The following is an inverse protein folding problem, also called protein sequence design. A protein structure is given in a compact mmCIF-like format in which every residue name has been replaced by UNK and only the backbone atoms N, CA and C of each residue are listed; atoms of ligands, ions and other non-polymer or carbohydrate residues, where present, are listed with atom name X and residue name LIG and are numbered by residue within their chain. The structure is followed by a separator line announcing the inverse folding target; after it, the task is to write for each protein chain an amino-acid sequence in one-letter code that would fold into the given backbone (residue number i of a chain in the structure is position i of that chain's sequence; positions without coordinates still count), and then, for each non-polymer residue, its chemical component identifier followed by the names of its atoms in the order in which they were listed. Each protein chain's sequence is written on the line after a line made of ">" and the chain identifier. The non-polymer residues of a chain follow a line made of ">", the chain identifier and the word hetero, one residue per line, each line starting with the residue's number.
data_IF_087221048140
#
_entry.id   IF_087221048140
#
_cell.length_a   1.000
_cell.length_b   1.000
_cell.length_c   1.000
_cell.angle_alpha   90.00
_cell.angle_beta   90.00
_cell.angle_gamma   90.00
#
_symmetry.space_group_name_H-M   'P 1'
#
loop_
_entity.id
_entity.type
_entity.pdbx_description
1 polymer ?
#
# COMPACT_ATOMS: atom_id res chain seq x y z
N UNK A 1 -27.51 -3.09 1.60
CA UNK A 1 -26.06 -3.21 3.31
C UNK A 1 -25.08 -2.74 2.54
N UNK A 2 -24.83 -1.36 3.03
CA UNK A 2 -23.82 -0.43 2.39
C UNK A 2 -22.31 -1.23 2.53
N UNK A 3 -21.36 -1.86 1.81
CA UNK A 3 -20.35 -2.16 2.59
C UNK A 3 -19.52 -0.94 2.89
N UNK A 4 -19.47 -0.61 3.93
CA UNK A 4 -17.86 0.44 4.31
C UNK A 4 -16.82 -0.20 4.15
N UNK A 5 -16.17 0.39 3.57
CA UNK A 5 -14.52 -0.31 2.84
C UNK A 5 -14.05 1.27 3.80
N UNK A 6 -13.70 -0.22 5.18
CA UNK A 6 -12.44 0.79 6.03
C UNK A 6 -11.58 1.16 5.72
N UNK A 7 -10.77 2.42 4.50
CA UNK A 7 -9.59 2.47 4.77
C UNK A 7 -9.10 2.38 5.67
N UNK A 8 -8.36 1.26 6.38
CA UNK A 8 -7.47 1.23 7.61
C UNK A 8 -6.17 2.28 7.12
N UNK A 9 -6.12 4.07 7.48
CA UNK A 9 -5.53 4.27 6.75
C UNK A 9 -3.95 4.07 8.15
N UNK A 10 -3.15 3.03 7.34
CA UNK A 10 -1.69 2.94 7.73
C UNK A 10 -1.40 4.01 8.14
N UNK A 11 -0.84 3.81 9.74
CA UNK A 11 -0.25 5.66 10.10
C UNK A 11 1.10 5.63 9.37
N UNK A 12 1.37 7.02 9.12
CA UNK A 12 3.00 6.93 8.28
C UNK A 12 4.36 5.98 9.01
N UNK A 13 4.97 5.00 8.46
CA UNK A 13 5.59 4.62 8.96
C UNK A 13 6.81 4.93 9.49
N UNK A 14 7.17 5.40 11.05
CA UNK A 14 8.25 6.40 11.15
C UNK A 14 9.38 5.45 10.85
N UNK A 15 10.10 6.95 9.93
CA UNK A 15 11.38 6.33 9.67
C UNK A 15 12.49 6.53 10.46
N UNK A 16 13.04 4.89 10.22
CA UNK A 16 14.54 4.74 11.23
C UNK A 16 15.49 6.22 11.82
N UNK A 17 16.21 6.17 12.67
CA UNK A 17 17.16 7.35 13.10
C UNK A 17 18.34 6.93 11.96
N UNK A 18 18.44 5.81 11.34
CA UNK A 18 19.41 4.83 10.42
C UNK A 18 18.93 6.01 9.19
N UNK A 19 18.06 6.07 8.85
CA UNK A 19 17.79 6.36 7.37
C UNK A 19 17.74 7.79 7.56
N UNK A 20 17.18 8.67 8.17
CA UNK A 20 17.19 10.01 8.73
C UNK A 20 18.60 10.35 8.65
N UNK A 21 19.44 9.66 9.39
CA UNK A 21 21.01 10.60 9.51
C UNK A 21 21.65 10.05 8.20
N UNK A 22 21.64 9.14 7.30
CA UNK A 22 22.44 8.12 6.26
C UNK A 22 21.84 9.65 5.21
N UNK A 23 20.43 10.13 5.01
CA UNK A 23 20.14 11.47 4.27
C UNK A 23 20.40 12.45 4.45
N UNK A 24 21.47 12.78 5.70
CA UNK A 24 21.32 14.06 6.27
C UNK A 24 22.10 15.08 5.36
N UNK A 25 21.57 16.09 4.79
CA UNK A 25 22.89 17.12 4.34
C UNK A 25 23.21 17.87 6.17
N UNK A 26 23.02 18.00 7.04
CA UNK A 26 23.51 18.69 8.07
C UNK A 26 23.97 17.76 8.81
N UNK A 27 24.28 16.44 8.86
CA UNK A 27 25.65 15.50 9.47
C UNK A 27 26.35 14.76 8.49
N UNK A 28 25.48 15.34 7.20
CA UNK A 28 26.08 14.70 5.72
C UNK A 28 26.07 13.03 5.08
N UNK A 29 26.48 13.02 4.16
CA UNK A 29 26.11 11.40 3.56
C UNK A 29 26.96 10.63 4.57
N UNK A 30 26.17 9.20 4.62
CA UNK A 30 26.51 8.43 5.44
C UNK A 30 26.33 6.68 4.28
N UNK A 31 25.99 7.33 2.95
CA UNK A 31 25.71 5.95 2.57
C UNK A 31 26.69 5.09 1.92
N UNK A 32 28.31 5.88 2.10
CA UNK A 32 29.30 4.78 1.84
C UNK A 32 30.57 4.87 3.20
N UNK A 33 29.46 4.97 4.29
CA UNK A 33 30.56 4.68 5.77
C UNK A 33 30.88 3.38 5.74
N UNK A 34 31.39 3.27 6.66
CA UNK A 34 31.86 1.72 6.94
C UNK A 34 30.96 1.11 7.96
N UNK A 35 30.44 0.57 8.23
CA UNK A 35 29.38 -0.25 9.04
C UNK A 35 30.86 -1.35 9.83
N UNK A 36 30.12 -1.09 11.50
CA UNK A 36 31.32 -2.02 12.29
C UNK A 36 30.47 -2.31 13.11
N UNK A 37 29.88 -4.11 13.65
CA UNK A 37 29.05 -4.32 13.72
C UNK A 37 29.66 -4.83 15.07
N UNK A 38 30.09 -4.19 16.52
CA UNK A 38 30.78 -4.69 17.72
C UNK A 38 29.79 -4.39 18.52
N UNK A 39 29.75 -4.81 20.29
CA UNK A 39 29.54 -4.36 21.23
C UNK A 39 30.66 -3.83 21.97
N UNK A 40 30.25 -2.82 22.20
CA UNK A 40 30.96 -2.30 23.81
C UNK A 40 30.64 -1.03 24.78
N UNK A 41 31.20 -0.70 24.97
CA UNK A 41 31.55 0.63 26.09
C UNK A 41 32.57 1.80 25.93
N UNK A 42 32.58 2.71 25.54
CA UNK A 42 34.13 3.91 25.17
C UNK A 42 33.74 4.83 26.23
N UNK A 43 34.54 5.76 26.38
CA UNK A 43 34.81 6.63 27.20
C UNK A 43 35.31 8.15 26.07
N UNK A 44 34.35 8.86 25.60
CA UNK A 44 34.49 9.54 24.51
C UNK A 44 34.90 11.11 25.30
N UNK A 45 35.67 11.28 24.87
CA UNK A 45 36.62 12.63 25.60
C UNK A 45 36.76 13.49 24.17
N UNK A 46 36.42 15.16 24.43
CA UNK A 46 36.99 15.88 23.48
C UNK A 46 38.16 16.07 23.59
N UNK A 47 39.02 16.85 22.73
CA UNK A 47 40.72 17.06 22.89
C UNK A 47 40.52 18.26 24.16
N UNK A 48 41.25 18.07 24.89
CA UNK A 48 41.54 18.72 26.42
C UNK A 48 41.68 20.32 26.09
N UNK A 49 42.02 20.93 25.29
CA UNK A 49 42.24 22.29 24.92
C UNK A 49 41.26 22.38 23.81
N UNK A 50 39.93 21.66 23.67
CA UNK A 50 38.78 22.39 22.95
C UNK A 50 38.11 23.73 23.27
N UNK A 51 38.01 23.51 24.71
CA UNK A 51 37.23 25.30 25.38
C UNK A 51 38.20 26.00 24.65
N UNK A 52 39.58 26.19 24.82
CA UNK A 52 40.23 27.28 24.36
C UNK A 52 39.99 27.12 22.83
N UNK A 53 40.30 26.42 22.15
CA UNK A 53 40.41 26.51 20.81
C UNK A 53 38.74 27.45 20.56
N UNK A 54 37.55 26.82 20.97
CA UNK A 54 36.71 27.12 20.99
C UNK A 54 36.33 29.17 21.46
N UNK A 55 37.63 29.46 22.34
CA UNK A 55 37.24 30.86 22.92
C UNK A 55 38.02 31.42 21.83
N UNK A 56 39.00 31.10 20.95
CA UNK A 56 39.80 31.37 20.01
C UNK A 56 39.29 31.47 18.30
N UNK A 57 38.29 30.61 18.10
CA UNK A 57 37.60 30.55 16.76
C UNK A 57 35.87 30.12 17.02
N UNK A 58 35.16 31.28 17.69
CA UNK A 58 33.98 30.86 18.21
C UNK A 58 33.05 30.36 16.65
N UNK A 59 33.73 30.96 15.83
CA UNK A 59 33.01 31.06 14.38
C UNK A 59 33.34 29.91 13.75
N UNK A 60 33.82 28.88 14.08
CA UNK A 60 33.99 27.44 13.19
C UNK A 60 33.27 26.38 13.55
N UNK A 61 32.59 26.52 14.72
CA UNK A 61 31.50 25.30 15.34
C UNK A 61 30.22 25.55 15.72
N UNK A 62 29.30 24.83 15.00
CA UNK A 62 28.36 24.97 14.98
C UNK A 62 27.96 24.64 16.49
N UNK A 63 26.48 25.15 16.84
CA UNK A 63 26.07 25.69 18.39
C UNK A 63 24.97 24.18 19.04
N UNK A 64 25.79 22.81 19.11
CA UNK A 64 25.09 21.78 19.76
C UNK A 64 26.15 20.80 20.40
N UNK A 65 27.86 21.10 20.23
CA UNK A 65 28.93 20.19 20.75
C UNK A 65 28.54 20.11 22.16
N UNK A 66 28.87 19.35 23.32
CA UNK A 66 28.72 18.75 24.48
C UNK A 66 29.70 20.34 24.71
N UNK A 67 28.53 21.18 25.97
CA UNK A 67 29.27 22.26 26.41
C UNK A 67 29.98 21.96 27.99
N UNK A 68 31.29 21.39 27.79
CA UNK A 68 32.06 21.22 29.24
C UNK A 68 33.17 20.42 28.78
N UNK A 69 34.22 20.20 29.65
CA UNK A 69 34.95 19.18 29.39
C UNK A 69 34.14 18.00 30.51
N UNK A 70 34.04 17.03 29.77
CA UNK A 70 33.29 15.56 30.19
C UNK A 70 33.76 14.40 29.58
N UNK A 71 33.65 13.75 30.09
CA UNK A 71 33.68 12.08 28.95
C UNK A 71 32.38 11.41 29.54
N UNK A 72 32.12 11.62 28.01
CA UNK A 72 30.67 10.80 27.56
C UNK A 72 30.69 9.19 27.94
N UNK A 73 30.30 8.77 28.43
CA UNK A 73 30.39 7.18 28.34
C UNK A 73 29.46 6.49 27.60
N UNK A 74 29.50 6.12 26.06
CA UNK A 74 28.74 5.49 25.31
C UNK A 74 28.81 4.26 25.26
N UNK A 75 27.80 3.41 25.40
CA UNK A 75 27.29 1.98 25.28
C UNK A 75 26.65 2.12 23.73
N UNK A 76 27.49 1.27 23.17
CA UNK A 76 27.02 0.77 21.22
C UNK A 76 26.76 -0.65 21.15
N UNK A 77 26.48 -1.03 19.86
CA UNK A 77 26.51 -1.91 19.12
C UNK A 77 26.66 -2.29 17.82
N UNK A 78 26.53 -1.20 17.22
CA UNK A 78 27.51 -0.83 15.92
C UNK A 78 27.87 0.15 15.84
N UNK A 79 28.58 1.11 14.92
CA UNK A 79 29.26 2.01 14.82
C UNK A 79 29.90 2.18 13.15
N UNK A 80 29.15 3.90 12.63
CA UNK A 80 29.53 3.80 11.67
C UNK A 80 30.56 4.83 11.50
N UNK A 81 31.65 4.54 10.40
CA UNK A 81 32.70 5.61 10.13
C UNK A 81 32.70 5.98 8.96
N UNK A 82 32.71 7.12 8.22
CA UNK A 82 32.48 7.84 7.31
C UNK A 82 34.08 8.87 7.00
N UNK A 83 34.60 8.73 6.21
CA UNK A 83 35.88 9.46 6.10
C UNK A 83 35.25 10.79 4.84
N UNK A 84 36.06 11.88 5.38
CA UNK A 84 35.33 13.28 4.90
C UNK A 84 36.51 14.57 4.75
N UNK A 85 36.44 15.09 3.51
CA UNK A 85 37.36 16.33 3.72
C UNK A 85 37.04 17.01 4.08
N UNK A 86 35.44 17.87 4.17
CA UNK A 86 34.74 18.67 4.66
C UNK A 86 33.97 18.05 5.87
N UNK A 87 33.70 19.15 6.80
CA UNK A 87 32.29 18.24 7.97
C UNK A 87 31.25 19.56 7.74
N UNK A 88 30.28 19.78 8.03
CA UNK A 88 29.29 20.53 7.87
C UNK A 88 28.97 21.24 9.18
N UNK A 89 29.68 20.41 10.44
CA UNK A 89 29.70 20.69 11.96
C UNK A 89 30.59 21.66 12.37
N UNK A 90 32.02 21.68 11.28
CA UNK A 90 33.16 22.38 11.92
C UNK A 90 33.60 22.90 10.03
N UNK A 91 33.47 24.27 10.52
CA UNK A 91 34.23 24.96 9.25
C UNK A 91 35.57 24.98 8.97
N UNK A 92 36.32 23.65 9.86
CA UNK A 92 38.08 23.43 9.85
C UNK A 92 38.28 22.99 8.52
N UNK A 93 38.97 23.48 7.68
CA UNK A 93 39.25 22.72 6.54
C UNK A 93 40.23 21.68 7.14
N UNK A 94 40.38 21.18 5.88
CA UNK A 94 41.60 19.68 5.91
C UNK A 94 42.92 20.55 5.73
N UNK A 95 43.98 20.32 6.49
CA UNK A 95 45.47 20.65 6.06
C UNK A 95 45.49 19.96 5.10
N UNK A 96 46.50 21.52 4.10
CA UNK A 96 46.91 20.72 2.65
C UNK A 96 47.69 19.66 2.95
N UNK A 97 47.27 18.50 1.97
CA UNK A 97 47.31 17.23 1.91
C UNK A 97 47.45 15.99 3.64
N UNK A 98 46.86 16.84 4.44
CA UNK A 98 46.66 15.83 5.44
C UNK A 98 46.08 14.93 5.34
N UNK A 99 45.40 14.13 6.51
CA UNK A 99 44.17 12.90 6.83
C UNK A 99 43.04 13.60 6.46
N UNK A 100 42.07 12.52 5.81
CA UNK A 100 40.47 13.25 5.67
C UNK A 100 39.83 12.93 7.30
N UNK A 101 38.92 13.71 8.02
CA UNK A 101 38.32 13.65 8.76
C UNK A 101 37.29 12.31 9.12
N UNK A 102 37.90 12.18 10.25
CA UNK A 102 36.44 10.80 10.55
C UNK A 102 35.54 11.47 11.32
N UNK A 103 34.13 10.90 10.92
CA UNK A 103 33.05 11.14 11.47
C UNK A 103 32.49 9.45 11.83
N UNK A 104 32.40 9.67 13.15
CA UNK A 104 31.88 8.37 13.58
C UNK A 104 30.53 8.16 14.29
N UNK A 105 29.45 7.64 14.22
CA UNK A 105 28.21 7.40 14.80
C UNK A 105 27.99 6.37 15.56
N UNK A 106 28.01 6.00 16.63
CA UNK A 106 27.73 5.04 17.29
C UNK A 106 26.44 4.79 17.77
N UNK A 107 25.78 3.49 17.94
CA UNK A 107 24.57 3.24 17.52
C UNK A 107 24.20 2.11 18.53
N UNK A 108 22.95 1.89 19.48
CA UNK A 108 22.66 0.66 20.33
C UNK A 108 20.95 0.90 19.96
N UNK A 109 20.89 -0.58 19.67
CA UNK A 109 19.41 -0.87 19.37
C UNK A 109 19.30 -0.24 18.30
N UNK A 110 19.32 -0.04 16.99
CA UNK A 110 18.99 1.03 16.00
C UNK A 110 18.81 2.29 16.68
N UNK A 111 19.01 3.21 17.27
CA UNK A 111 19.11 4.35 18.06
C UNK A 111 20.22 5.30 18.19
N UNK A 112 20.41 6.32 17.68
CA UNK A 112 21.58 7.02 17.64
C UNK A 112 22.26 7.43 19.51
N UNK A 113 23.29 7.17 19.69
CA UNK A 113 23.79 7.70 21.30
C UNK A 113 24.89 8.48 21.05
N UNK A 114 26.24 8.83 19.85
CA UNK A 114 26.72 10.07 20.00
C UNK A 114 27.15 9.59 18.29
N UNK A 115 27.65 11.07 17.91
CA UNK A 115 28.54 11.67 16.78
C UNK A 115 29.67 12.21 17.08
N UNK A 116 30.93 11.51 16.80
CA UNK A 116 31.93 12.49 17.02
C UNK A 116 32.56 12.59 15.54
N UNK A 117 33.65 14.13 15.13
CA UNK A 117 34.32 14.17 14.58
C UNK A 117 35.75 14.67 15.13
N UNK A 118 36.68 13.57 13.99
CA UNK A 118 37.70 13.37 14.35
C UNK A 118 38.78 14.03 13.82
N UNK A 119 39.76 14.48 14.11
CA UNK A 119 40.35 15.37 12.77
C UNK A 119 41.63 15.12 12.88
N UNK A 120 42.70 14.63 12.02
CA UNK A 120 44.35 14.35 12.17
C UNK A 120 45.06 15.20 12.25
N UNK A 121 45.62 15.88 13.62
CA UNK A 121 46.46 16.70 13.99
C UNK A 121 47.71 16.19 13.90
N UNK A 122 48.57 17.58 13.25
CA UNK A 122 50.23 17.07 12.90
C UNK A 122 51.09 17.94 14.10
N UNK A 123 50.31 19.10 14.03
CA UNK A 123 50.59 20.71 14.93
C UNK A 123 49.49 20.35 15.94
N UNK A 124 49.61 21.44 16.90
CA UNK A 124 48.48 21.53 18.50
C UNK A 124 47.65 22.95 16.92
N UNK A 125 46.30 22.27 17.37
CA UNK A 125 45.44 23.37 16.74
C UNK A 125 45.84 24.89 17.38
N UNK A 126 46.14 24.82 19.01
CA UNK A 126 46.33 26.39 19.47
C UNK A 126 47.36 26.81 19.47
N UNK A 127 49.00 26.23 19.53
CA UNK A 127 49.96 26.19 19.27
C UNK A 127 50.71 26.36 17.75
N UNK A 128 50.10 25.84 17.38
CA UNK A 128 50.89 25.35 15.88
C UNK A 128 51.88 24.81 15.91
N UNK A 129 52.44 24.17 17.68
CA UNK A 129 54.14 23.03 17.59
C UNK A 129 53.52 22.01 16.94
N UNK A 130 54.77 20.94 16.88
CA UNK A 130 55.11 19.76 16.00
C UNK A 130 54.28 19.05 17.01
N UNK A 131 52.99 18.24 17.12
CA UNK A 131 53.13 17.34 17.86
C UNK A 131 53.90 16.44 17.89
N UNK A 132 54.46 15.27 19.54
CA UNK A 132 55.23 14.46 18.99
C UNK A 132 54.85 12.96 18.19
N UNK A 133 53.47 13.21 18.94
CA UNK A 133 52.36 11.76 17.97
C UNK A 133 51.52 12.00 17.30
N UNK A 134 51.36 12.54 15.91
CA UNK A 134 50.45 12.99 15.40
C UNK A 134 49.39 12.14 14.99
N UNK A 135 47.74 12.30 15.28
CA UNK A 135 47.02 11.21 15.26
C UNK A 135 45.60 11.93 15.18
N UNK A 136 44.77 11.38 14.95
CA UNK A 136 42.96 11.40 15.60
C UNK A 136 42.71 11.89 16.98
N UNK A 137 42.06 13.30 17.01
CA UNK A 137 41.21 13.86 18.10
C UNK A 137 39.99 14.33 17.68
N UNK A 138 39.10 13.63 19.01
CA UNK A 138 37.80 13.99 18.74
C UNK A 138 37.85 15.74 18.97
N UNK A 139 37.38 16.63 17.87
CA UNK A 139 36.78 18.30 17.87
C UNK A 139 35.93 18.20 17.99
N UNK A 140 34.67 17.55 17.71
CA UNK A 140 33.63 17.37 17.77
C UNK A 140 32.85 15.81 18.63
N UNK A 141 31.93 16.24 19.60
CA UNK A 141 31.15 15.33 20.15
C UNK A 141 29.94 15.55 20.76
N UNK A 142 28.37 15.30 20.07
CA UNK A 142 27.43 15.36 20.00
C UNK A 142 26.67 13.89 20.49
N UNK A 143 26.20 14.05 21.18
CA UNK A 143 25.46 13.20 22.96
C UNK A 143 24.15 13.01 22.26
N UNK A 144 22.98 12.27 22.48
CA UNK A 144 21.88 11.86 22.00
C UNK A 144 20.73 13.12 22.16
N UNK A 145 20.99 13.57 23.72
CA UNK A 145 19.97 14.87 24.28
C UNK A 145 20.10 16.09 22.55
N UNK A 146 21.59 16.43 22.39
CA UNK A 146 21.75 17.30 21.54
C UNK A 146 21.88 16.51 19.89
N UNK A 147 21.43 15.45 20.21
CA UNK A 147 21.00 14.96 18.50
C UNK A 147 19.92 14.78 18.38
N UNK A 148 18.90 14.48 19.40
CA UNK A 148 17.30 13.98 19.54
C UNK A 148 16.70 15.17 19.15
N UNK A 149 16.59 16.50 19.06
CA UNK A 149 15.65 17.61 18.50
C UNK A 149 16.34 17.79 16.38
N UNK A 150 17.82 17.46 16.44
CA UNK A 150 17.82 17.74 15.06
C UNK A 150 17.03 16.36 14.25
N UNK A 151 16.95 15.41 14.90
CA UNK A 151 16.26 14.06 14.06
C UNK A 151 15.10 14.41 14.04
N UNK A 152 14.36 14.83 14.98
CA UNK A 152 12.86 15.48 15.49
C UNK A 152 12.52 16.43 13.77
N UNK A 153 13.78 17.28 13.82
CA UNK A 153 13.53 18.40 12.56
C UNK A 153 13.60 17.71 11.07
N UNK A 154 14.56 16.55 10.97
CA UNK A 154 14.54 15.89 9.82
C UNK A 154 13.79 14.90 9.88
N UNK A 155 13.14 14.24 10.93
CA UNK A 155 11.70 13.72 10.18
C UNK A 155 10.51 14.57 10.00
N UNK A 156 10.50 15.70 10.68
CA UNK A 156 9.54 16.80 10.11
C UNK A 156 9.27 16.95 8.60
N UNK A 157 11.02 17.34 8.03
CA UNK A 157 11.04 17.45 6.87
C UNK A 157 11.19 16.46 6.17
N UNK A 158 11.57 15.09 6.10
CA UNK A 158 11.35 13.88 5.47
C UNK A 158 9.52 13.37 5.61
N UNK A 159 8.75 13.55 6.78
CA UNK A 159 7.78 13.59 6.46
C UNK A 159 7.09 14.40 5.47
N UNK A 160 7.09 16.09 5.14
CA UNK A 160 6.96 16.70 4.42
C UNK A 160 7.60 16.52 2.79
N UNK A 161 8.81 16.32 2.81
CA UNK A 161 8.99 16.16 1.70
C UNK A 161 8.03 14.50 1.37
N UNK A 162 7.99 13.44 1.80
CA UNK A 162 7.36 11.51 1.09
C UNK A 162 5.84 12.35 1.30
N UNK A 163 5.77 13.30 1.95
CA UNK A 163 3.91 13.91 1.25
C UNK A 163 3.36 14.66 0.24
N UNK A 164 4.81 15.19 -0.58
CA UNK A 164 4.73 15.69 -1.82
C UNK A 164 3.62 14.84 -2.81
N UNK A 165 2.88 15.23 -3.70
CA UNK A 165 2.25 14.65 -4.87
C UNK A 165 3.25 14.54 -5.98
N UNK A 166 3.19 13.63 -6.67
CA UNK A 166 4.49 13.53 -8.09
C UNK A 166 4.12 14.52 -8.90
N UNK A 167 3.27 15.66 -8.86
CA UNK A 167 3.51 17.07 -9.22
C UNK A 167 4.51 18.30 -8.52
N UNK A 168 4.18 18.09 -7.64
CA UNK A 168 4.78 19.03 -6.11
C UNK A 168 6.17 18.77 -6.37
N UNK A 169 6.84 17.10 -6.64
CA UNK A 169 8.10 16.44 -6.59
C UNK A 169 8.64 17.18 -8.11
N UNK A 170 8.00 17.61 -9.02
CA UNK A 170 8.48 17.45 -10.11
C UNK A 170 8.61 19.13 -10.37
N UNK A 171 7.53 19.88 -9.84
CA UNK A 171 8.11 21.43 -9.59
C UNK A 171 9.59 21.55 -8.74
N UNK A 172 9.67 20.97 -7.19
CA UNK A 172 10.47 21.33 -6.63
C UNK A 172 11.75 20.59 -7.86
N UNK A 173 11.97 19.46 -8.00
CA UNK A 173 12.67 19.04 -9.07
C UNK A 173 12.77 20.22 -10.38
N UNK A 174 12.02 20.61 -10.74
CA UNK A 174 12.60 21.94 -11.82
C UNK A 174 12.99 23.21 -11.38
N UNK A 175 12.53 23.87 -9.92
CA UNK A 175 13.08 24.73 -9.31
C UNK A 175 14.71 24.55 -8.50
N UNK A 176 14.99 23.27 -8.38
CA UNK A 176 16.41 22.73 -7.64
C UNK A 176 16.99 22.93 -9.48
N UNK A 177 16.45 22.31 -10.48
CA UNK A 177 17.69 22.59 -11.87
C UNK A 177 17.67 24.15 -12.09
N UNK A 178 16.55 24.97 -12.08
CA UNK A 178 16.55 26.45 -12.33
C UNK A 178 17.44 26.97 -11.48
N UNK A 179 17.49 26.69 -10.38
CA UNK A 179 19.15 27.61 -9.48
C UNK A 179 20.17 27.56 -10.22
N UNK A 180 20.50 26.38 -10.61
CA UNK A 180 22.04 26.15 -11.01
C UNK A 180 22.33 27.02 -12.22
N UNK A 181 21.94 28.83 -12.31
CA UNK A 181 21.87 29.35 -13.60
C UNK A 181 23.21 29.81 -14.10
N UNK A 182 23.20 30.01 -15.40
CA UNK A 182 24.53 30.52 -15.83
C UNK A 182 25.56 31.40 -15.30
N UNK A 183 24.39 32.27 -14.82
CA UNK A 183 25.32 33.72 -14.31
C UNK A 183 25.43 33.57 -12.82
N UNK A 184 25.48 32.14 -12.21
CA UNK A 184 26.41 32.00 -10.75
C UNK A 184 27.98 32.26 -10.95
N UNK A 185 28.39 33.09 -10.28
CA UNK A 185 30.05 33.46 -10.36
C UNK A 185 30.79 32.23 -10.23
N UNK A 186 30.04 31.50 -9.11
CA UNK A 186 31.12 29.90 -8.23
C UNK A 186 30.17 29.08 -9.10
N UNK A 187 31.44 28.25 -9.60
CA UNK A 187 31.43 27.09 -10.49
C UNK A 187 30.68 25.90 -9.99
N UNK A 188 31.31 25.92 -8.79
CA UNK A 188 30.65 24.39 -7.80
C UNK A 188 29.32 24.91 -7.43
N UNK A 189 28.13 25.98 -7.17
CA UNK A 189 27.09 26.39 -6.94
C UNK A 189 26.48 26.38 -8.66
N UNK A 190 27.34 26.77 -9.42
CA UNK A 190 26.74 26.82 -11.12
C UNK A 190 26.32 25.04 -11.30
N UNK A 191 27.62 24.52 -11.29
CA UNK A 191 27.65 22.78 -11.80
C UNK A 191 27.59 21.77 -10.52
N UNK A 192 27.26 22.13 -9.49
CA UNK A 192 26.57 20.76 -8.68
C UNK A 192 25.44 21.34 -8.10
N UNK A 193 25.19 22.60 -7.87
CA UNK A 193 23.99 23.23 -7.14
C UNK A 193 22.31 22.57 -7.34
N UNK A 194 22.80 21.60 -6.52
CA UNK A 194 21.11 20.74 -6.37
C UNK A 194 20.88 19.93 -7.32
N UNK A 195 21.66 19.20 -8.15
CA UNK A 195 21.21 18.03 -8.87
C UNK A 195 20.84 16.96 -8.43
N UNK A 196 21.50 16.75 -7.07
CA UNK A 196 21.09 15.93 -5.76
C UNK A 196 19.92 16.16 -5.32
N UNK A 197 19.69 17.19 -5.07
CA UNK A 197 17.94 17.41 -4.73
C UNK A 197 17.14 17.13 -5.76
N UNK A 198 17.24 17.75 -7.31
CA UNK A 198 16.27 17.70 -8.24
C UNK A 198 16.25 15.76 -8.57
N UNK A 199 17.42 14.93 -8.39
CA UNK A 199 17.45 14.07 -8.65
C UNK A 199 16.24 12.83 -7.37
N UNK A 200 16.13 13.56 -6.27
CA UNK A 200 15.82 12.80 -5.21
C UNK A 200 14.38 12.97 -5.55
N UNK A 201 14.20 14.18 -5.91
CA UNK A 201 12.62 14.45 -6.51
C UNK A 201 12.10 13.49 -7.18
N UNK A 202 12.98 13.41 -8.70
CA UNK A 202 12.57 12.28 -9.26
C UNK A 202 12.55 11.16 -9.00
N UNK A 203 13.43 10.98 -8.34
CA UNK A 203 13.36 9.33 -7.94
C UNK A 203 12.21 8.97 -6.31
N UNK A 204 11.86 10.18 -6.01
CA UNK A 204 10.68 10.08 -5.63
C UNK A 204 9.24 9.87 -6.08
N UNK A 205 9.27 10.61 -7.33
CA UNK A 205 8.12 10.16 -8.35
C UNK A 205 8.33 8.94 -9.25
N UNK A 206 9.22 8.58 -9.13
CA UNK A 206 9.39 6.89 -9.56
C UNK A 206 9.11 6.50 -8.94
N UNK A 207 8.98 5.99 -7.09
CA UNK A 207 8.83 4.94 -6.62
C UNK A 207 7.25 4.94 -6.14
N UNK A 208 6.66 6.11 -6.23
CA UNK A 208 5.19 6.76 -6.23
C UNK A 208 4.53 5.89 -7.44
N UNK A 209 4.93 6.34 -8.58
CA UNK A 209 4.56 5.76 -9.48
C UNK A 209 4.43 4.43 -9.88
N UNK A 210 5.45 3.58 -9.16
CA UNK A 210 5.32 2.09 -8.79
C UNK A 210 4.58 1.40 -7.99
N UNK A 211 4.56 2.33 -6.92
CA UNK A 211 3.28 1.98 -6.26
C UNK A 211 2.19 1.94 -6.08
N UNK A 212 1.61 3.30 -7.50
CA UNK A 212 0.09 2.95 -8.06
C UNK A 212 0.11 2.02 -8.77
N UNK A 213 1.00 1.71 -9.86
CA UNK A 213 0.62 0.80 -11.11
C UNK A 213 0.19 -0.56 -10.03
N UNK A 214 1.07 -1.18 -8.96
CA UNK A 214 0.61 -2.18 -8.43
C UNK A 214 -0.25 -2.65 -7.66
N UNK A 215 -0.81 -0.87 -7.36
CA UNK A 215 -2.59 -0.95 -6.11
C UNK A 215 -3.14 -1.26 -7.74
N UNK A 216 -3.33 -0.40 -8.39
CA UNK A 216 -4.08 -0.52 -9.69
C UNK A 216 -4.30 -2.22 -10.41
N UNK A 217 -2.90 -2.42 -10.46
CA UNK A 217 -3.41 -4.17 -11.32
C UNK A 217 -3.96 -4.96 -10.20
N UNK A 218 -3.88 -4.57 -8.72
CA UNK A 218 -4.76 -5.41 -7.70
C UNK A 218 -6.31 -4.97 -8.17
N UNK A 219 -6.93 -3.66 -7.96
CA UNK A 219 -7.55 -3.26 -8.00
C UNK A 219 -8.61 -3.64 -9.40
N UNK A 220 -7.58 -3.86 -10.60
CA UNK A 220 -8.00 -4.39 -11.62
C UNK A 220 -8.18 -6.13 -11.54
N UNK A 221 -7.65 -6.73 -10.67
CA UNK A 221 -7.61 -8.04 -10.43
C UNK A 221 -8.99 -8.65 -9.39
N UNK A 222 -9.36 -7.58 -8.81
CA UNK A 222 -10.66 -8.07 -7.90
C UNK A 222 -11.83 -7.55 -8.70
N UNK A 223 -11.74 -6.64 -9.89
CA UNK A 223 -13.13 -6.73 -10.16
C UNK A 223 -13.58 -7.47 -11.27
N UNK A 224 -12.01 -7.91 -12.13
CA UNK A 224 -12.43 -9.21 -12.73
C UNK A 224 -12.78 -10.28 -12.00
N UNK A 225 -12.05 -10.74 -10.43
CA UNK A 225 -12.99 -11.51 -9.77
C UNK A 225 -14.00 -11.80 -9.50
N UNK A 226 -14.90 -10.59 -9.05
CA UNK A 226 -16.07 -10.35 -8.76
C UNK A 226 -17.30 -10.40 -10.06
N UNK A 227 -16.65 -9.93 -10.80
CA UNK A 227 -17.22 -10.40 -12.48
C UNK A 227 -17.65 -11.89 -12.86
N UNK A 228 -16.87 -12.44 -12.26
CA UNK A 228 -16.29 -14.27 -12.44
C UNK A 228 -17.81 -14.69 -11.56
N UNK A 229 -17.02 -13.96 -10.21
CA UNK A 229 -18.46 -14.75 -9.62
C UNK A 229 -19.63 -14.09 -9.49
N UNK A 230 -20.14 -12.21 -10.36
CA UNK A 230 -21.68 -12.18 -10.41
C UNK A 230 -22.21 -13.49 -11.71
N UNK A 231 -21.25 -13.77 -12.36
CA UNK A 231 -21.48 -14.69 -13.75
C UNK A 231 -21.62 -15.74 -12.86
N UNK A 232 -21.28 -16.73 -12.02
CA UNK A 232 -21.59 -18.04 -11.42
C UNK A 232 -22.81 -17.62 -10.78
N UNK A 233 -23.08 -16.49 -9.93
CA UNK A 233 -23.92 -16.13 -9.18
C UNK A 233 -25.21 -16.36 -10.00
N UNK A 234 -25.48 -15.61 -11.11
CA UNK A 234 -26.22 -15.38 -12.45
C UNK A 234 -26.89 -16.78 -13.27
N UNK A 235 -25.90 -17.45 -13.22
CA UNK A 235 -26.23 -18.96 -13.71
C UNK A 235 -26.85 -19.93 -12.52
N UNK A 236 -26.60 -19.66 -11.95
CA UNK A 236 -26.91 -20.68 -10.64
C UNK A 236 -28.15 -20.12 -9.97
N UNK A 237 -28.69 -18.93 -10.14
CA UNK A 237 -30.11 -18.51 -9.81
C UNK A 237 -30.75 -18.77 -10.89
N UNK A 238 -30.28 -18.69 -12.35
CA UNK A 238 -31.29 -19.10 -13.46
C UNK A 238 -31.34 -20.48 -13.34
N UNK A 239 -30.36 -21.61 -12.73
CA UNK A 239 -30.98 -22.77 -12.80
C UNK A 239 -31.79 -23.20 -11.52
N UNK A 240 -31.86 -22.39 -10.93
CA UNK A 240 -33.08 -22.45 -9.58
C UNK A 240 -33.64 -21.96 -9.88
N UNK A 241 -34.06 -20.92 -10.55
CA UNK A 241 -35.39 -20.52 -10.74
C UNK A 241 -36.56 -21.56 -11.97
N UNK A 242 -35.09 -22.01 -13.24
CA UNK A 242 -36.16 -22.97 -13.80
C UNK A 242 -35.73 -24.48 -13.18
N UNK A 243 -35.66 -24.72 -11.91
CA UNK A 243 -35.96 -26.61 -11.56
C UNK A 243 -36.77 -25.77 -10.46
N UNK A 244 -37.20 -24.31 -9.43
CA UNK A 244 -38.32 -23.79 -8.76
C UNK A 244 -39.69 -24.42 -9.90
N UNK A 245 -39.27 -24.11 -10.94
CA UNK A 245 -40.89 -23.61 -12.20
C UNK A 245 -41.36 -24.96 -12.63
N UNK A 246 -40.44 -25.96 -12.43
CA UNK A 246 -40.21 -27.46 -12.78
C UNK A 246 -40.84 -27.90 -11.96
N UNK A 247 -40.59 -27.86 -10.28
CA UNK A 247 -41.45 -28.69 -9.24
C UNK A 247 -42.66 -27.89 -8.94
N UNK A 248 -42.64 -26.34 -9.20
CA UNK A 248 -44.38 -26.31 -9.14
C UNK A 248 -45.32 -27.09 -10.30
N UNK A 249 -44.76 -27.31 -11.46
CA UNK A 249 -45.80 -27.67 -12.52
C UNK A 249 -45.70 -29.16 -11.90
N UNK A 250 -44.87 -30.14 -11.57
CA UNK A 250 -44.76 -31.64 -11.30
C UNK A 250 -46.14 -31.39 -10.52
N UNK A 251 -45.74 -30.54 -8.74
CA UNK A 251 -47.00 -30.09 -7.94
C UNK A 251 -48.05 -30.19 -8.44
N UNK A 252 -48.55 -29.01 -9.40
CA UNK A 252 -49.68 -28.86 -10.21
C UNK A 252 -50.58 -29.77 -10.29
N UNK A 253 -49.72 -30.74 -11.40
CA UNK A 253 -50.11 -32.06 -12.23
C UNK A 253 -50.40 -33.20 -11.26
N UNK A 254 -49.60 -33.26 -9.94
CA UNK A 254 -49.78 -34.20 -9.20
C UNK A 254 -51.38 -33.66 -8.00
N UNK A 255 -51.67 -32.62 -8.40
CA UNK A 255 -52.91 -31.72 -7.51
C UNK A 255 -54.11 -32.58 -8.21
N UNK A 256 -54.10 -31.78 -9.64
CA UNK A 256 -55.03 -31.77 -10.39
C UNK A 256 -55.52 -33.47 -10.71
N UNK A 257 -54.38 -35.13 -10.68
CA UNK A 257 -54.49 -36.30 -11.15
C UNK A 257 -55.22 -36.78 -9.32
N UNK A 258 -54.84 -36.01 -8.49
CA UNK A 258 -55.99 -36.04 -7.22
C UNK A 258 -56.83 -35.72 -7.05
N UNK A 259 -57.19 -34.64 -7.28
CA UNK A 259 -58.81 -33.97 -7.45
C UNK A 259 -59.66 -34.53 -8.84
N UNK A 260 -58.64 -35.18 -9.64
CA UNK A 260 -59.85 -35.91 -10.64
C UNK A 260 -60.04 -36.97 -10.73
N UNK A 261 -59.15 -37.88 -9.65
CA UNK A 261 -59.62 -38.88 -9.17
C UNK A 261 -60.67 -38.92 -7.43
N UNK A 262 -60.47 -38.23 -7.23
CA UNK A 262 -61.25 -37.56 -5.96
C UNK A 262 -62.83 -37.47 -6.48
N UNK A 263 -62.92 -36.82 -7.27
CA UNK A 263 -64.16 -36.92 -8.67
C UNK A 263 -64.39 -38.05 -9.36
N UNK A 264 -64.07 -39.46 -9.37
CA UNK A 264 -64.71 -40.56 -9.96
C UNK A 264 -63.89 -40.62 -11.47
N UNK A 265 -63.35 -39.21 -11.92
CA UNK A 265 -62.52 -39.63 -13.17
C UNK A 265 -61.14 -40.69 -13.42
N UNK A 266 -60.80 -41.52 -14.30
CA UNK A 266 -59.49 -41.55 -14.48
C UNK A 266 -59.19 -41.11 -16.08
N UNK A 267 -58.11 -40.35 -14.98
CA UNK A 267 -57.57 -39.25 -16.70
C UNK A 267 -55.49 -39.56 -16.21
N UNK A 268 -55.37 -40.07 -17.25
CA UNK A 268 -53.81 -39.57 -17.09
C UNK A 268 -53.13 -38.57 -17.68
N UNK A 269 -52.39 -38.04 -16.56
CA UNK A 269 -51.63 -36.89 -16.62
C UNK A 269 -50.26 -37.01 -17.41
N UNK A 270 -49.89 -36.58 -18.07
CA UNK A 270 -48.23 -36.33 -18.72
C UNK A 270 -48.47 -35.01 -18.89
N UNK A 271 -46.73 -34.56 -18.42
CA UNK A 271 -45.77 -33.85 -18.46
C UNK A 271 -45.11 -33.16 -19.93
N UNK A 272 -45.43 -32.91 -20.73
CA UNK A 272 -44.87 -32.67 -22.64
C UNK A 272 -43.78 -31.44 -22.45
N UNK A 273 -42.82 -31.37 -22.81
CA UNK A 273 -41.73 -31.14 -23.14
C UNK A 273 -40.58 -30.91 -22.20
N UNK A 274 -39.36 -30.35 -22.55
CA UNK A 274 -38.27 -30.64 -21.58
C UNK A 274 -37.95 -29.39 -20.26
N UNK A 275 -38.68 -28.52 -20.27
CA UNK A 275 -39.00 -27.67 -19.36
C UNK A 275 -40.73 -27.92 -18.77
N UNK A 276 -41.20 -29.18 -19.11
CA UNK A 276 -42.89 -29.29 -18.90
C UNK A 276 -43.85 -28.27 -18.69
N UNK A 277 -43.64 -27.48 -19.72
CA UNK A 277 -44.35 -26.32 -19.96
C UNK A 277 -46.04 -26.61 -20.76
N UNK A 278 -46.12 -28.06 -21.00
CA UNK A 278 -47.48 -28.38 -21.37
C UNK A 278 -47.87 -29.71 -20.57
N UNK A 279 -49.17 -29.60 -20.18
CA UNK A 279 -49.97 -30.86 -19.73
C UNK A 279 -50.74 -31.09 -19.82
N UNK A 280 -50.83 -33.12 -20.70
CA UNK A 280 -51.54 -33.22 -21.17
C UNK A 280 -52.75 -34.29 -20.42
N UNK A 281 -54.04 -34.34 -20.38
CA UNK A 281 -54.68 -34.59 -19.58
C UNK A 281 -55.27 -36.23 -20.94
N UNK A 282 -54.97 -37.20 -20.47
CA UNK A 282 -55.88 -38.06 -21.08
C UNK A 282 -57.25 -38.88 -20.54
N UNK A 283 -57.99 -38.90 -20.89
CA UNK A 283 -59.61 -40.02 -20.70
C UNK A 283 -60.23 -40.22 -21.48
N UNK A 284 -61.40 -41.66 -21.00
CA UNK A 284 -61.93 -42.18 -22.59
C UNK A 284 -63.18 -41.10 -22.55
N UNK A 285 -63.50 -40.32 -21.28
CA UNK A 285 -64.73 -39.46 -21.24
C UNK A 285 -64.80 -38.02 -21.69
N UNK A 286 -63.43 -37.89 -22.10
CA UNK A 286 -63.26 -36.24 -22.87
C UNK A 286 -64.22 -36.47 -23.91
N UNK A 287 -65.03 -35.62 -23.86
CA UNK A 287 -65.81 -35.39 -25.40
C UNK A 287 -66.02 -33.68 -25.44
N UNK A 288 -66.17 -33.31 -26.36
CA UNK A 288 -66.31 -31.97 -26.83
C UNK A 288 -67.11 -31.14 -25.32
N UNK A 289 -68.34 -31.76 -25.20
CA UNK A 289 -69.13 -30.76 -24.14
C UNK A 289 -68.48 -30.90 -22.90
N UNK A 290 -67.61 -31.74 -22.15
CA UNK A 290 -66.96 -32.00 -21.13
C UNK A 290 -66.07 -31.30 -21.10
N UNK A 291 -65.16 -31.28 -22.13
CA UNK A 291 -63.56 -30.26 -22.71
C UNK A 291 -63.73 -28.80 -22.23
N UNK A 292 -65.09 -28.54 -22.89
CA UNK A 292 -65.44 -27.02 -22.92
C UNK A 292 -65.60 -26.42 -21.32
N UNK A 293 -66.74 -27.41 -20.59
CA UNK A 293 -67.31 -27.41 -19.26
C UNK A 293 -66.16 -27.35 -18.30
N UNK A 294 -65.10 -27.88 -18.44
CA UNK A 294 -63.93 -27.84 -18.20
C UNK A 294 -63.05 -26.62 -18.29
N UNK A 295 -62.86 -26.18 -19.53
CA UNK A 295 -62.20 -24.58 -19.91
C UNK A 295 -62.94 -23.51 -19.26
N UNK A 296 -64.54 -23.75 -19.45
CA UNK A 296 -65.19 -22.57 -19.00
C UNK A 296 -65.47 -22.61 -17.55
N UNK A 297 -64.89 -23.40 -16.79
CA UNK A 297 -64.65 -23.17 -15.23
C UNK A 297 -63.71 -22.20 -15.04
N UNK A 298 -63.90 -21.00 -14.18
CA UNK A 298 -62.85 -19.44 -14.01
C UNK A 298 -61.72 -20.03 -13.74
N UNK A 299 -61.27 -21.10 -13.21
CA UNK A 299 -59.98 -21.19 -12.45
C UNK A 299 -59.48 -22.20 -13.01
N UNK A 300 -60.16 -23.14 -13.50
CA UNK A 300 -59.01 -24.14 -14.21
C UNK A 300 -57.67 -24.03 -15.42
N UNK A 301 -58.17 -23.41 -16.04
CA UNK A 301 -56.77 -22.78 -17.10
C UNK A 301 -56.15 -22.17 -15.83
N UNK A 302 -56.73 -20.16 -14.90
CA UNK A 302 -56.24 -19.83 -14.52
C UNK A 302 -55.07 -20.79 -13.45
N UNK A 303 -55.26 -21.89 -12.78
CA UNK A 303 -54.65 -22.68 -11.68
C UNK A 303 -53.56 -23.25 -12.69
N UNK A 304 -53.82 -23.60 -13.92
CA UNK A 304 -52.33 -24.27 -15.15
C UNK A 304 -51.36 -22.85 -15.52
N UNK A 305 -52.28 -21.69 -16.13
CA UNK A 305 -51.24 -20.65 -15.76
C UNK A 305 -50.65 -20.28 -14.69
N UNK A 306 -51.28 -19.93 -13.64
CA UNK A 306 -50.20 -19.49 -12.00
C UNK A 306 -49.28 -20.55 -11.96
N UNK A 307 -49.50 -22.26 -12.46
CA UNK A 307 -48.81 -23.52 -12.28
C UNK A 307 -47.23 -22.58 -13.14
N UNK A 308 -47.67 -21.95 -13.98
CA UNK A 308 -46.64 -22.02 -14.98
C UNK A 308 -46.49 -22.71 -16.22
N UNK A 309 -48.01 -23.34 -16.59
CA UNK A 309 -47.78 -23.90 -17.82
C UNK A 309 -48.53 -23.56 -19.44
N UNK A 310 -47.84 -23.77 -19.73
CA UNK A 310 -48.13 -22.52 -21.46
C UNK A 310 -49.32 -23.17 -22.42
N UNK A 311 -49.50 -24.54 -22.30
CA UNK A 311 -50.20 -25.45 -23.12
C UNK A 311 -51.48 -26.07 -22.55
N UNK A 312 -52.49 -26.82 -22.86
CA UNK A 312 -52.91 -28.00 -22.26
C UNK A 312 -53.60 -28.24 -22.98
N UNK A 313 -53.80 -29.87 -23.10
CA UNK A 313 -53.77 -31.44 -24.07
C UNK A 313 -55.18 -31.75 -23.22
N UNK A 314 -56.24 -32.00 -24.07
CA UNK A 314 -56.88 -33.12 -23.60
C UNK A 314 -57.09 -33.96 -24.67
N UNK A 315 -57.05 -35.29 -24.56
CA UNK A 315 -56.83 -36.17 -25.36
C UNK A 315 -58.23 -37.40 -24.91
N UNK A 316 -59.06 -38.34 -26.20
CA UNK A 316 -59.94 -39.21 -25.94
C UNK A 316 -59.28 -40.40 -26.13
N UNK A 317 -58.43 -40.80 -25.35
CA UNK A 317 -58.18 -42.69 -25.62
C UNK A 317 -58.68 -43.04 -26.36
N UNK A 318 -60.10 -43.55 -26.44
CA UNK A 318 -60.68 -44.23 -27.40
C UNK A 318 -60.91 -43.72 -28.60
N UNK A 319 -61.27 -42.62 -28.94
CA UNK A 319 -61.74 -41.77 -30.39
C UNK A 319 -60.67 -40.72 -30.69
N UNK A 320 -59.69 -40.83 -30.76
CA UNK A 320 -58.58 -40.51 -31.14
C UNK A 320 -58.91 -38.59 -31.63
N UNK A 321 -59.66 -38.15 -30.93
CA UNK A 321 -59.77 -36.68 -30.33
C UNK A 321 -59.01 -36.34 -29.63
N UNK A 322 -58.20 -34.74 -29.89
CA UNK A 322 -57.30 -34.11 -28.98
C UNK A 322 -57.93 -32.39 -29.08
N UNK A 323 -58.23 -32.15 -28.27
CA UNK A 323 -57.84 -30.33 -28.10
C UNK A 323 -56.92 -29.58 -27.61
N UNK A 324 -55.92 -28.85 -28.04
CA UNK A 324 -55.49 -28.29 -27.86
C UNK A 324 -55.49 -26.96 -27.61
N UNK A 325 -55.03 -26.09 -26.24
CA UNK A 325 -55.26 -25.02 -25.80
C UNK A 325 -54.06 -23.85 -25.41
N UNK A 326 -53.50 -23.34 -25.95
CA UNK A 326 -52.66 -22.24 -25.60
C UNK A 326 -53.43 -21.70 -24.97
N UNK A 327 -52.30 -21.39 -23.11
CA UNK A 327 -52.29 -20.87 -22.13
C UNK A 327 -52.00 -19.25 -21.86
N UNK A 328 -51.59 -19.01 -23.43
CA UNK A 328 -50.35 -17.85 -23.49
C UNK A 328 -51.32 -16.36 -23.97
N UNK A 329 -52.57 -16.47 -24.33
CA UNK A 329 -53.42 -15.86 -25.45
C UNK A 329 -54.44 -15.60 -24.59
#
# INVERSE_FOLDING_TARGET
>A
MLAAVLLIAAGPAQLSEQELLINSPEFGDFHKAKEIKEKGKQSLQVWANYNEFLKKQPSLVKSPMLRGPGALEVAYDEIWVAERDYNPLLMVPREYRGKPFLVKIYWLEHKVQALTVEKYCQTDPLTWEKLDKPGYRIIALLDRQALEPELAKLAAKEQTFSALSPGAHLQEAQKALAAGHPEEEDIKKRTYGRLEDARRHLEAIQKQLKKLDEESKKALQEVENREKDLKKYKEVMQKTVKEQALKKREAAAKELDRDFLSKGFDVKIHLEGSEKTTIKLESALFNRPMVFALIDKSDFLQNLRDAGFEGVVFANKNIKFIWEIDLNN
#
